data_IF_426295555753
#
_entry.id   IF_426295555753
#
_cell.length_a   1.000
_cell.length_b   1.000
_cell.length_c   1.000
_cell.angle_alpha   90.00
_cell.angle_beta   90.00
_cell.angle_gamma   90.00
#
_symmetry.space_group_name_H-M   'P 1'
#
loop_
_entity.id
_entity.type
_entity.pdbx_description
1 polymer ?
#
# COMPACT_ATOMS: atom_id res chain seq x y z
N UNK A 1 -20.73 28.99 5.89
CA UNK A 1 -20.50 28.83 7.11
C UNK A 1 -19.71 27.29 7.24
N UNK A 2 -18.61 26.72 6.98
CA UNK A 2 -17.64 25.88 6.96
C UNK A 2 -18.03 24.83 7.92
N UNK A 3 -19.21 23.76 8.43
CA UNK A 3 -19.22 22.85 9.41
C UNK A 3 -19.25 21.34 9.28
N UNK A 4 -19.38 20.95 10.06
CA UNK A 4 -20.07 19.43 9.69
C UNK A 4 -21.56 18.94 9.90
N UNK A 5 -22.15 19.24 8.43
CA UNK A 5 -23.18 19.17 8.27
C UNK A 5 -24.33 17.82 9.08
N UNK A 6 -23.46 16.65 9.29
CA UNK A 6 -23.81 15.64 9.80
C UNK A 6 -24.60 15.45 11.66
N UNK A 7 -24.19 16.88 12.14
CA UNK A 7 -24.57 17.00 13.55
C UNK A 7 -24.77 18.30 13.39
N UNK A 8 -26.14 18.60 14.36
CA UNK A 8 -26.44 19.78 14.36
C UNK A 8 -25.37 21.18 15.33
N UNK A 9 -24.63 20.64 16.43
CA UNK A 9 -23.47 21.21 16.43
C UNK A 9 -22.70 21.88 15.60
N UNK A 10 -22.32 21.19 14.21
CA UNK A 10 -21.42 21.53 13.46
C UNK A 10 -20.04 20.90 13.83
N UNK A 11 -20.08 19.92 14.94
CA UNK A 11 -18.42 19.69 15.32
C UNK A 11 -18.06 18.43 14.47
N UNK A 12 -16.91 17.74 13.97
CA UNK A 12 -16.92 16.75 13.68
C UNK A 12 -16.45 16.05 14.76
N UNK A 13 -17.13 14.60 14.69
CA UNK A 13 -16.55 13.13 15.96
C UNK A 13 -16.24 12.07 14.85
N UNK A 14 -15.26 10.94 15.61
CA UNK A 14 -14.85 9.78 14.53
C UNK A 14 -16.41 9.34 14.91
N UNK A 15 -17.13 9.24 15.36
CA UNK A 15 -18.10 8.15 15.52
C UNK A 15 -19.44 9.25 14.46
N UNK A 16 -19.88 10.17 14.21
CA UNK A 16 -20.39 11.15 13.29
C UNK A 16 -19.72 10.93 11.86
N UNK A 17 -18.41 10.45 11.41
CA UNK A 17 -17.56 10.31 10.31
C UNK A 17 -17.92 8.72 10.35
N UNK A 18 -17.52 7.91 11.25
CA UNK A 18 -17.69 6.75 10.92
C UNK A 18 -19.18 5.87 10.83
N UNK A 19 -20.05 6.81 11.18
CA UNK A 19 -21.59 6.79 11.00
C UNK A 19 -21.73 7.12 9.06
N UNK A 20 -21.22 8.04 9.10
CA UNK A 20 -21.24 8.75 7.98
C UNK A 20 -20.33 7.56 6.72
N UNK A 21 -19.59 7.28 7.00
CA UNK A 21 -18.87 5.90 5.95
C UNK A 21 -19.30 4.91 5.73
N UNK A 22 -20.47 4.87 6.33
CA UNK A 22 -21.16 3.09 6.69
C UNK A 22 -22.44 3.20 5.96
N UNK A 23 -22.85 5.03 6.19
CA UNK A 23 -24.18 4.67 5.97
C UNK A 23 -24.58 5.75 4.24
N UNK A 24 -23.63 6.46 4.05
CA UNK A 24 -23.76 6.63 2.41
C UNK A 24 -23.36 5.48 1.71
N UNK A 25 -24.15 5.70 0.94
CA UNK A 25 -23.88 4.85 -0.38
C UNK A 25 -23.11 5.08 -1.40
N UNK A 26 -21.84 4.34 -0.58
CA UNK A 26 -20.34 4.69 -1.27
C UNK A 26 -20.62 3.24 -2.82
N UNK A 27 -21.27 3.80 -4.06
CA UNK A 27 -21.02 2.93 -4.65
C UNK A 27 -19.91 2.87 -5.80
N UNK A 28 -18.65 3.98 -4.87
CA UNK A 28 -17.09 3.88 -5.41
C UNK A 28 -16.65 2.00 -4.97
N UNK A 29 -16.47 1.73 -6.05
CA UNK A 29 -15.39 0.56 -6.09
C UNK A 29 -14.30 0.71 -5.41
N UNK A 30 -13.71 0.59 -3.93
CA UNK A 30 -13.07 0.47 -3.51
C UNK A 30 -11.41 -0.54 -4.34
N UNK A 31 -10.74 0.36 -5.01
CA UNK A 31 -9.54 0.06 -5.49
C UNK A 31 -8.27 0.45 -4.66
N UNK A 32 -7.32 -0.32 -4.91
CA UNK A 32 -5.87 -0.79 -4.11
C UNK A 32 -5.41 0.26 -4.69
N UNK A 33 -4.83 1.31 -3.86
CA UNK A 33 -3.77 2.26 -4.67
C UNK A 33 -2.67 1.62 -5.48
N UNK A 34 -2.55 0.74 -4.45
CA UNK A 34 -0.66 -0.26 -5.07
C UNK A 34 -1.31 -1.70 -5.41
N UNK A 35 -0.89 -2.22 -6.25
CA UNK A 35 -0.92 -3.33 -6.86
C UNK A 35 -2.27 -4.13 -7.35
N UNK A 36 -2.66 -5.43 -8.10
CA UNK A 36 -3.64 -5.74 -8.76
C UNK A 36 -4.69 -6.54 -7.21
N UNK A 37 -6.02 -5.99 -7.24
CA UNK A 37 -7.12 -6.40 -6.39
C UNK A 37 -7.15 -7.88 -6.46
N UNK A 38 -7.36 -8.53 -7.34
CA UNK A 38 -7.44 -9.91 -7.46
C UNK A 38 -5.79 -10.83 -7.23
N UNK A 39 -4.82 -10.23 -7.41
CA UNK A 39 -3.94 -10.72 -6.86
C UNK A 39 -3.91 -10.76 -5.71
N UNK A 40 -4.12 -9.41 -5.25
CA UNK A 40 -4.79 -9.54 -3.30
C UNK A 40 -5.25 -10.56 -2.86
N UNK A 41 -6.21 -10.48 -3.67
CA UNK A 41 -7.70 -11.31 -3.52
C UNK A 41 -6.89 -12.97 -3.26
N UNK A 42 -6.56 -12.90 -4.25
CA UNK A 42 -5.33 -14.92 -4.20
C UNK A 42 -4.40 -14.57 -3.46
N UNK A 43 -3.90 -14.02 -2.96
CA UNK A 43 -2.94 -14.07 -1.85
C UNK A 43 -3.90 -14.67 -0.24
N UNK A 44 -5.01 -14.17 -0.40
CA UNK A 44 -5.52 -14.34 0.87
C UNK A 44 -5.68 -16.25 0.93
N UNK A 45 -6.05 -16.48 0.28
CA UNK A 45 -6.73 -17.87 -0.69
C UNK A 45 -5.60 -19.04 -0.62
N UNK A 46 -4.52 -18.51 -0.78
CA UNK A 46 -3.36 -19.90 -1.36
C UNK A 46 -3.33 -20.14 0.63
N UNK A 47 -2.94 -21.38 0.13
CA UNK A 47 -2.47 -22.43 1.05
C UNK A 47 -0.88 -22.25 1.59
N UNK A 48 -0.72 -21.51 2.24
CA UNK A 48 0.49 -20.81 2.90
C UNK A 48 0.21 -19.83 4.38
N UNK A 49 1.71 -19.82 4.90
CA UNK A 49 1.54 -19.62 6.10
C UNK A 49 1.32 -18.16 6.44
N UNK A 50 0.39 -17.77 7.40
CA UNK A 50 -0.01 -16.12 7.37
C UNK A 50 1.12 -15.46 7.65
N UNK A 51 2.50 -15.27 7.51
CA UNK A 51 3.39 -14.55 7.49
C UNK A 51 3.55 -14.58 5.93
N UNK A 52 3.56 -15.55 5.33
CA UNK A 52 3.90 -15.21 4.01
C UNK A 52 2.87 -14.57 2.95
N UNK A 53 1.61 -14.73 3.59
CA UNK A 53 0.61 -13.86 3.07
C UNK A 53 0.49 -12.27 2.93
N UNK A 54 0.78 -11.98 4.78
CA UNK A 54 1.52 -10.90 4.61
C UNK A 54 2.49 -9.91 4.37
N UNK A 55 3.75 -10.77 3.55
CA UNK A 55 4.38 -10.60 3.54
C UNK A 55 4.67 -10.09 1.67
N UNK A 56 3.81 -11.16 1.11
CA UNK A 56 3.12 -10.56 -0.38
C UNK A 56 2.19 -9.54 -0.24
N UNK A 57 1.40 -9.87 0.26
CA UNK A 57 0.08 -8.59 0.50
C UNK A 57 1.18 -7.53 0.59
N UNK A 58 1.67 -7.44 1.30
CA UNK A 58 2.95 -5.88 1.54
C UNK A 58 3.89 -5.59 0.25
N UNK A 59 4.39 -6.53 -0.46
CA UNK A 59 5.00 -6.36 -1.99
C UNK A 59 4.24 -6.17 -2.87
N UNK A 60 2.89 -6.35 -2.95
CA UNK A 60 2.13 -5.80 -3.98
C UNK A 60 1.44 -4.67 -3.26
N UNK A 61 1.60 -4.13 -2.16
CA UNK A 61 0.77 -2.92 -1.88
C UNK A 61 2.13 -1.48 -1.86
N UNK A 62 3.01 -1.96 -2.52
CA UNK A 62 4.64 -1.15 -2.24
C UNK A 62 5.05 -0.58 -0.79
N UNK A 63 5.03 -1.58 0.08
CA UNK A 63 5.19 -1.25 1.54
C UNK A 63 6.46 -1.45 1.87
N UNK A 64 7.15 -1.95 1.15
CA UNK A 64 8.72 -2.66 1.23
C UNK A 64 9.59 -1.37 1.34
N UNK A 65 10.38 -1.01 2.61
CA UNK A 65 11.38 0.10 2.09
C UNK A 65 12.44 -0.31 1.09
N UNK A 66 11.88 -0.01 -0.37
CA UNK A 66 13.03 0.02 -1.06
C UNK A 66 13.42 1.15 -1.56
N UNK A 67 14.64 1.47 -1.90
CA UNK A 67 14.55 2.70 -2.41
C UNK A 67 13.82 3.80 -2.91
N UNK A 68 13.70 3.20 -4.24
CA UNK A 68 12.33 3.63 -4.76
C UNK A 68 11.24 3.93 -4.50
N UNK A 69 10.91 3.05 -3.02
CA UNK A 69 9.74 3.64 -2.19
C UNK A 69 9.68 5.00 -1.34
N UNK A 70 10.89 4.82 -0.80
CA UNK A 70 11.96 5.95 0.03
C UNK A 70 11.61 6.99 -0.48
N UNK A 71 12.48 6.84 -1.83
CA UNK A 71 12.24 8.22 -2.78
C UNK A 71 10.94 8.86 -3.39
N UNK A 72 10.12 7.60 -3.49
CA UNK A 72 8.43 8.55 -3.63
C UNK A 72 7.34 8.74 -2.68
N UNK A 73 7.99 8.77 -1.29
CA UNK A 73 7.74 9.39 -0.08
C UNK A 73 8.87 10.33 0.57
N UNK A 74 9.77 11.04 -0.44
CA UNK A 74 10.80 12.24 0.22
C UNK A 74 11.42 12.02 1.21
N UNK A 75 12.06 10.31 1.69
CA UNK A 75 12.82 10.27 2.75
C UNK A 75 13.99 10.08 2.04
N UNK A 76 14.47 10.21 0.71
CA UNK A 76 15.82 9.69 0.28
C UNK A 76 15.84 10.16 -1.30
N UNK A 77 16.49 10.73 -1.37
CA UNK A 77 17.11 11.71 -2.86
C UNK A 77 17.77 10.42 -3.92
N UNK A 78 17.70 9.41 -3.62
CA UNK A 78 18.21 8.80 -4.54
C UNK A 78 17.60 6.91 -4.11
N UNK A 79 17.02 6.65 -5.11
CA UNK A 79 16.28 5.63 -5.83
C UNK A 79 17.16 4.08 -6.24
N UNK A 80 18.71 4.17 -6.34
CA UNK A 80 19.61 3.13 -6.91
C UNK A 80 19.76 1.93 -5.84
N UNK A 81 19.53 0.63 -6.02
CA UNK A 81 20.04 -0.05 -5.07
C UNK A 81 21.18 -0.04 -5.21
N UNK A 82 21.58 -0.19 -3.55
CA UNK A 82 22.94 0.04 -2.83
C UNK A 82 23.57 -1.48 -2.89
N UNK A 83 23.11 -2.70 -3.11
CA UNK A 83 23.66 -3.91 -3.90
C UNK A 83 24.77 -3.72 -4.97
N UNK A 84 23.52 -3.80 -5.61
CA UNK A 84 24.68 -4.11 -7.18
C UNK A 84 24.73 -2.53 -8.30
N UNK A 85 24.05 -1.49 -7.06
CA UNK A 85 24.60 0.17 -7.84
C UNK A 85 24.37 -0.23 -9.43
N UNK A 86 23.44 -0.65 -10.42
CA UNK A 86 22.89 -0.65 -11.20
C UNK A 86 21.78 -0.06 -11.88
N UNK A 87 21.06 -0.32 -11.20
CA UNK A 87 19.46 -0.12 -11.54
C UNK A 87 18.81 0.17 -10.12
N UNK A 88 17.83 0.78 -10.48
CA UNK A 88 16.45 1.39 -9.66
C UNK A 88 16.12 0.35 -8.25
N UNK A 89 16.31 0.56 -6.95
CA UNK A 89 15.44 -0.40 -6.02
C UNK A 89 14.07 -0.73 -6.35
N UNK A 90 13.78 -1.54 -6.97
CA UNK A 90 12.15 -1.92 -6.77
C UNK A 90 12.46 -3.10 -6.21
N UNK A 91 10.83 -3.32 -5.54
CA UNK A 91 10.89 -4.82 -5.01
C UNK A 91 10.84 -6.00 -6.36
N UNK A 92 10.52 -5.34 -7.26
CA UNK A 92 10.98 -6.74 -8.48
C UNK A 92 12.59 -7.12 -8.66
N UNK A 93 13.20 -5.40 -8.75
CA UNK A 93 14.45 -6.39 -8.73
C UNK A 93 15.24 -6.58 -7.74
N UNK A 94 14.89 -6.66 -6.24
CA UNK A 94 15.50 -6.87 -5.23
C UNK A 94 15.28 -8.46 -5.10
N UNK A 95 14.14 -8.64 -5.61
CA UNK A 95 13.71 -10.60 -5.81
C UNK A 95 13.62 -11.06 -6.86
N UNK A 96 13.68 -10.42 -8.09
CA UNK A 96 14.30 -10.91 -9.34
C UNK A 96 15.20 -10.74 -10.05
N UNK A 97 15.56 -9.50 -10.21
CA UNK A 97 16.60 -8.72 -11.30
C UNK A 97 18.23 -8.57 -10.67
N UNK A 98 17.84 -8.23 -9.31
CA UNK A 98 19.45 -7.97 -8.82
C UNK A 98 20.54 -9.17 -8.73
N UNK A 99 21.42 -8.89 -9.46
CA UNK A 99 22.65 -10.17 -9.58
C UNK A 99 22.67 -10.35 -8.03
N UNK A 100 22.93 -9.75 -6.86
CA UNK A 100 22.96 -10.19 -5.51
C UNK A 100 21.41 -11.22 -5.01
N UNK A 101 20.58 -10.92 -5.76
CA UNK A 101 19.32 -12.30 -5.76
C UNK A 101 19.30 -13.44 -6.62
N UNK A 102 20.04 -13.21 -7.75
CA UNK A 102 20.15 -14.22 -8.33
C UNK A 102 21.31 -15.13 -7.91
N UNK A 103 21.15 -16.29 -7.11
CA UNK A 103 22.23 -17.39 -7.25
C UNK A 103 22.01 -18.85 -7.71
#
# INVERSE_FOLDING_TARGET
MLGWHYNEDGIYTVKSGYWLGTHLPTNVPLNPTYGNKELKQKIWKTKTPTKLKHFLWRLLSKCLATSNNLKRRHIVSEDQCRRCCSAVETEEHIFFDCPYAKK
#
